data_IF_767576345842
#
_entry.id   IF_767576345842
#
_cell.length_a   1.000
_cell.length_b   1.000
_cell.length_c   1.000
_cell.angle_alpha   90.00
_cell.angle_beta   90.00
_cell.angle_gamma   90.00
#
_symmetry.space_group_name_H-M   'P 1'
#
loop_
_entity.id
_entity.type
_entity.pdbx_description
1 polymer ?
#
# COMPACT_ATOMS: atom_id res chain seq x y z
N UNK A 1 -6.68 -7.27 31.39
CA UNK A 1 -7.91 -7.10 30.44
C UNK A 1 -7.19 -6.30 29.23
N UNK A 2 -6.86 -7.17 28.17
CA UNK A 2 -6.07 -6.74 26.99
C UNK A 2 -6.50 -7.60 25.74
N UNK A 3 -7.61 -7.59 25.20
CA UNK A 3 -8.54 -8.03 24.21
C UNK A 3 -8.33 -6.53 23.58
N UNK A 4 -8.72 -6.57 22.00
CA UNK A 4 -8.73 -5.60 21.26
C UNK A 4 -9.87 -4.68 20.63
N UNK A 5 -10.71 -4.67 22.10
CA UNK A 5 -12.32 -4.56 21.91
C UNK A 5 -13.15 -4.94 20.76
N UNK A 6 -12.70 -6.14 19.71
CA UNK A 6 -12.95 -6.51 18.56
C UNK A 6 -13.27 -8.04 18.90
N UNK A 7 -12.46 -8.64 19.82
CA UNK A 7 -13.06 -10.20 20.09
C UNK A 7 -13.58 -10.28 21.18
N UNK A 8 -14.78 -10.67 21.62
CA UNK A 8 -15.47 -11.30 23.01
C UNK A 8 -14.88 -12.39 23.32
N UNK A 9 -13.66 -12.34 23.93
CA UNK A 9 -13.56 -14.08 24.83
C UNK A 9 -14.41 -15.05 25.24
N UNK A 10 -15.66 -14.20 25.94
CA UNK A 10 -16.24 -15.04 26.39
C UNK A 10 -17.51 -15.58 25.75
N UNK A 11 -17.82 -14.65 25.01
CA UNK A 11 -19.01 -15.18 23.76
C UNK A 11 -18.05 -16.13 23.04
N UNK A 12 -17.06 -15.98 23.00
CA UNK A 12 -16.34 -16.44 21.61
C UNK A 12 -16.48 -16.01 20.09
N UNK A 13 -17.34 -14.97 20.03
CA UNK A 13 -17.78 -14.51 18.80
C UNK A 13 -16.75 -12.72 18.40
N UNK A 14 -16.78 -12.17 17.30
CA UNK A 14 -16.30 -11.10 16.90
C UNK A 14 -17.53 -10.01 17.28
N UNK A 15 -16.54 -9.13 18.00
CA UNK A 15 -18.14 -7.72 17.86
C UNK A 15 -17.97 -7.25 16.46
N UNK A 16 -19.35 -7.31 15.87
CA UNK A 16 -19.49 -7.06 14.10
C UNK A 16 -19.13 -4.99 14.34
N UNK A 17 -19.96 -4.20 15.46
CA UNK A 17 -19.95 -3.14 14.80
C UNK A 17 -18.38 -2.72 15.37
N UNK A 18 -17.74 -2.99 15.94
CA UNK A 18 -16.13 -2.82 16.31
C UNK A 18 -15.25 -3.26 15.11
N UNK A 19 -15.71 -4.76 14.62
CA UNK A 19 -15.22 -4.49 13.25
C UNK A 19 -15.02 -4.06 11.94
N UNK A 20 -16.57 -3.69 11.66
CA UNK A 20 -16.75 -2.59 10.68
C UNK A 20 -16.16 -1.25 10.98
N UNK A 21 -15.72 -0.87 11.87
CA UNK A 21 -15.64 0.35 12.60
C UNK A 21 -13.79 0.20 12.12
N UNK A 22 -13.12 -1.14 12.84
CA UNK A 22 -11.96 -1.11 12.28
C UNK A 22 -11.42 -1.48 10.79
N UNK A 23 -12.63 -1.25 10.04
CA UNK A 23 -12.26 -1.59 8.67
C UNK A 23 -12.13 -0.51 8.65
N UNK A 24 -13.46 0.70 8.28
CA UNK A 24 -13.18 2.07 7.92
C UNK A 24 -12.32 2.66 8.05
N UNK A 25 -11.74 2.40 9.50
CA UNK A 25 -10.63 3.05 9.51
C UNK A 25 -9.27 2.89 9.24
N UNK A 26 -9.09 1.14 8.44
CA UNK A 26 -8.05 1.06 7.65
C UNK A 26 -8.71 1.53 6.53
N UNK A 27 -9.36 1.48 5.79
CA UNK A 27 -9.52 2.14 4.70
C UNK A 27 -8.95 3.90 4.41
N UNK A 28 -9.85 4.30 5.32
CA UNK A 28 -9.32 5.70 5.70
C UNK A 28 -7.55 6.10 5.85
N UNK A 29 -7.15 4.66 6.45
CA UNK A 29 -5.69 5.39 6.63
C UNK A 29 -5.17 4.95 5.30
N UNK A 30 -5.16 4.01 4.31
CA UNK A 30 -5.07 3.71 2.88
C UNK A 30 -5.53 4.85 2.06
N UNK A 31 -6.70 5.68 2.16
CA UNK A 31 -6.92 6.84 1.36
C UNK A 31 -5.87 7.77 1.33
N UNK A 32 -5.73 8.13 2.80
CA UNK A 32 -4.31 9.40 2.95
C UNK A 32 -3.59 8.64 2.96
N UNK A 33 -2.60 7.90 2.95
CA UNK A 33 -1.36 6.72 2.67
C UNK A 33 -1.28 7.36 0.53
N UNK A 34 -2.73 7.02 -0.04
CA UNK A 34 -2.62 7.02 -1.06
C UNK A 34 -2.12 8.76 -1.71
N UNK A 35 -2.56 9.71 -0.76
CA UNK A 35 -3.03 10.83 -1.00
C UNK A 35 -1.20 11.21 -0.33
N UNK A 36 -0.51 10.51 0.67
CA UNK A 36 0.87 10.87 0.92
C UNK A 36 1.69 10.43 -0.25
N UNK A 37 1.70 9.26 -0.90
CA UNK A 37 2.33 8.89 -1.70
C UNK A 37 2.01 9.73 -3.26
N UNK A 38 0.87 10.17 -3.48
CA UNK A 38 0.80 10.91 -4.83
C UNK A 38 1.79 12.12 -5.14
N UNK A 39 1.57 12.76 -3.56
CA UNK A 39 2.23 14.10 -3.09
C UNK A 39 3.56 14.13 -2.68
N UNK A 40 4.10 13.23 -2.15
CA UNK A 40 5.15 12.95 -2.13
C UNK A 40 6.83 12.10 -2.49
N UNK A 41 6.17 11.35 -3.70
CA UNK A 41 6.98 10.33 -4.33
C UNK A 41 7.50 11.01 -5.63
N UNK A 42 7.83 12.67 -5.44
CA UNK A 42 8.27 13.44 -6.45
C UNK A 42 7.19 13.97 -7.86
N UNK A 43 7.94 13.66 -9.52
CA UNK A 43 6.87 14.12 -10.40
C UNK A 43 5.55 12.88 -10.17
N UNK A 44 3.99 13.61 -10.05
CA UNK A 44 3.30 12.89 -10.06
C UNK A 44 2.86 11.84 -11.07
N UNK A 45 2.68 10.48 -10.74
CA UNK A 45 2.61 9.62 -11.92
C UNK A 45 1.00 9.73 -11.94
N UNK A 46 0.53 9.24 -12.87
CA UNK A 46 -1.12 9.77 -13.19
C UNK A 46 -1.51 8.65 -12.60
N UNK A 47 -2.96 9.47 -11.63
CA UNK A 47 -3.60 8.45 -10.57
C UNK A 47 -3.86 7.05 -10.80
N UNK A 48 -4.27 6.45 -12.14
CA UNK A 48 -4.51 5.33 -12.04
C UNK A 48 -3.17 4.20 -12.00
N UNK A 49 -1.68 4.30 -11.99
CA UNK A 49 -0.41 3.99 -12.22
C UNK A 49 -0.70 3.94 -10.63
N UNK A 50 -1.07 5.07 -9.81
CA UNK A 50 -1.17 4.30 -8.23
C UNK A 50 -2.02 4.00 -8.04
N UNK A 51 -3.28 3.49 -8.40
CA UNK A 51 -4.13 2.18 -8.16
C UNK A 51 -4.26 1.19 -8.53
N UNK A 52 -2.34 1.02 -9.57
CA UNK A 52 -2.59 0.02 -10.29
C UNK A 52 -1.40 -1.03 -9.51
N UNK A 53 -0.61 -0.09 -8.04
CA UNK A 53 0.18 -0.82 -8.02
C UNK A 53 -0.01 -1.85 -6.69
N UNK A 54 0.28 -2.96 -7.16
CA UNK A 54 0.23 -3.97 -6.17
C UNK A 54 1.43 -4.23 -5.09
N UNK A 55 1.43 -4.34 -4.35
CA UNK A 55 1.91 -4.95 -2.74
C UNK A 55 2.82 -6.34 -2.87
N UNK A 56 2.37 -7.50 -3.57
CA UNK A 56 2.53 -8.81 -3.95
C UNK A 56 2.57 -9.08 -5.45
N UNK A 57 3.82 -10.12 -5.32
CA UNK A 57 3.70 -10.47 -6.89
C UNK A 57 2.28 -11.58 -6.89
N UNK A 58 1.61 -11.44 -8.57
CA UNK A 58 0.73 -12.05 -9.10
C UNK A 58 1.10 -12.79 -10.36
N UNK A 59 0.46 -13.80 -10.84
CA UNK A 59 0.37 -14.37 -11.95
C UNK A 59 0.40 -13.27 -13.12
N UNK A 60 -0.44 -12.24 -12.48
CA UNK A 60 -0.68 -11.53 -13.72
C UNK A 60 0.72 -9.81 -14.03
N UNK A 61 1.50 -9.97 -12.94
CA UNK A 61 2.88 -9.31 -12.97
C UNK A 61 3.16 -9.27 -11.14
N UNK A 62 4.53 -8.45 -11.45
CA UNK A 62 5.38 -8.18 -10.33
C UNK A 62 4.62 -7.20 -9.11
N UNK A 63 5.29 -7.61 -7.95
CA UNK A 63 4.17 -5.86 -7.03
C UNK A 63 4.81 -4.71 -7.08
N UNK A 64 4.46 -3.80 -7.44
CA UNK A 64 4.78 -2.12 -7.16
C UNK A 64 5.24 -1.86 -6.09
N UNK A 65 5.79 -2.14 -5.10
CA UNK A 65 6.04 -1.77 -3.64
C UNK A 65 6.90 -2.53 -3.18
N UNK A 66 8.58 -1.59 -3.32
CA UNK A 66 9.96 -2.63 -2.70
C UNK A 66 10.32 -1.62 -1.74
N UNK A 67 11.05 -2.24 -0.70
CA UNK A 67 12.09 -1.97 0.31
C UNK A 67 13.45 -1.93 -0.61
N UNK A 68 14.04 -0.71 -0.44
CA UNK A 68 15.64 -0.93 -1.26
C UNK A 68 16.06 0.31 -0.24
N UNK A 69 17.55 0.00 0.36
CA UNK A 69 18.41 0.49 0.93
C UNK A 69 17.60 1.31 2.77
N UNK A 70 17.05 0.84 2.92
CA UNK A 70 15.70 0.99 4.03
C UNK A 70 14.68 1.96 3.84
N UNK A 71 14.59 2.71 2.72
CA UNK A 71 13.66 3.47 2.08
C UNK A 71 12.61 2.33 1.14
N UNK A 72 11.40 2.77 1.66
CA UNK A 72 9.86 2.33 0.86
C UNK A 72 10.37 3.05 -0.58
N UNK A 73 9.85 2.38 -1.64
CA UNK A 73 9.95 2.53 -2.73
C UNK A 73 8.60 1.84 -3.92
N UNK A 74 7.89 2.69 -4.61
CA UNK A 74 6.92 2.56 -5.31
C UNK A 74 7.60 2.21 -6.54
N UNK A 75 7.49 1.38 -7.31
CA UNK A 75 8.08 1.34 -8.79
C UNK A 75 7.17 0.92 -10.15
N UNK A 76 6.80 1.78 -11.09
CA UNK A 76 5.77 1.59 -11.95
C UNK A 76 6.21 1.17 -13.36
N UNK A 77 5.55 0.49 -13.74
CA UNK A 77 6.28 -0.21 -15.08
C UNK A 77 4.97 0.56 -16.50
N UNK A 78 6.19 1.06 -17.05
CA UNK A 78 5.16 1.60 -18.12
C UNK A 78 5.17 0.59 -20.15
N UNK A 79 3.86 -0.02 -19.95
CA UNK A 79 3.96 -1.14 -21.52
C UNK A 79 4.43 -0.55 -22.72
N UNK A 80 4.05 1.11 -22.85
CA UNK A 80 3.71 1.73 -23.86
C UNK A 80 5.16 1.46 -24.70
N UNK A 81 6.67 1.87 -23.86
CA UNK A 81 7.72 2.12 -24.09
C UNK A 81 8.32 0.77 -24.82
N UNK A 82 7.50 -0.63 -24.98
CA UNK A 82 7.60 -1.65 -24.96
C UNK A 82 8.03 -1.85 -26.40
N UNK A 83 7.03 -1.30 -27.25
CA UNK A 83 6.97 -1.39 -28.61
C UNK A 83 8.42 -0.26 -29.51
N UNK A 84 8.61 0.28 -29.39
CA UNK A 84 9.90 1.27 -29.59
C UNK A 84 11.16 0.70 -29.53
N UNK A 85 10.97 0.41 -28.14
CA UNK A 85 12.76 0.29 -27.49
C UNK A 85 13.28 -1.18 -26.59
N UNK A 86 12.17 -2.48 -26.86
CA UNK A 86 12.60 -3.48 -26.52
C UNK A 86 12.56 -3.60 -24.81
N UNK A 87 12.36 -2.70 -24.35
CA UNK A 87 12.59 -2.31 -22.88
C UNK A 87 11.50 -1.93 -21.73
N UNK A 88 11.11 -2.52 -21.14
CA UNK A 88 9.99 -1.76 -19.94
C UNK A 88 10.58 -0.19 -19.38
N UNK A 89 9.86 0.35 -19.58
CA UNK A 89 10.04 1.86 -18.90
C UNK A 89 9.74 2.05 -17.36
N UNK A 90 10.58 1.88 -16.20
CA UNK A 90 10.39 1.68 -14.97
C UNK A 90 10.29 2.95 -14.12
N UNK A 91 9.55 3.45 -13.41
CA UNK A 91 9.73 4.57 -12.70
C UNK A 91 9.84 4.36 -11.18
N UNK A 92 10.86 4.39 -10.67
CA UNK A 92 10.77 4.05 -9.09
C UNK A 92 11.12 5.42 -8.50
N UNK A 93 10.18 5.84 -7.64
CA UNK A 93 9.55 6.93 -6.91
C UNK A 93 10.15 6.51 -5.17
N UNK A 94 10.60 7.05 -4.31
CA UNK A 94 11.01 6.98 -3.19
C UNK A 94 10.55 7.61 -1.74
N UNK A 95 9.94 7.09 -1.20
CA UNK A 95 8.73 7.87 -0.19
C UNK A 95 9.41 8.34 0.95
N UNK A 96 9.53 9.66 1.37
CA UNK A 96 9.62 10.29 2.44
C UNK A 96 9.83 9.17 3.79
N UNK A 97 10.82 9.25 4.15
CA UNK A 97 10.53 8.37 5.46
C UNK A 97 9.65 8.41 6.66
N UNK A 98 8.39 9.28 7.02
CA UNK A 98 7.60 9.45 7.51
C UNK A 98 6.61 8.06 7.05
N UNK A 99 6.42 8.95 5.90
CA UNK A 99 5.53 7.88 4.69
C UNK A 99 5.70 6.80 4.62
N UNK A 100 7.13 6.57 4.37
CA UNK A 100 7.66 4.75 4.45
C UNK A 100 7.28 4.54 5.15
N UNK A 101 7.88 4.64 6.60
CA UNK A 101 6.96 3.94 8.02
C UNK A 101 5.58 3.63 7.88
N UNK A 102 4.38 4.86 7.63
CA UNK A 102 3.11 4.38 8.13
C UNK A 102 3.41 3.11 6.71
N UNK A 103 3.43 3.39 5.48
CA UNK A 103 3.31 1.89 4.95
C UNK A 103 3.60 1.08 5.21
N UNK A 104 5.26 0.77 5.64
CA UNK A 104 5.80 -0.53 6.20
C UNK A 104 4.81 -1.13 7.46
N UNK A 105 4.30 -0.10 8.08
CA UNK A 105 3.20 -0.67 9.62
C UNK A 105 1.83 -0.94 9.01
N UNK A 106 1.39 -0.49 8.00
CA UNK A 106 0.31 -0.61 7.06
C UNK A 106 0.34 -2.41 6.59
N UNK A 107 1.15 -2.13 5.94
CA UNK A 107 1.89 -3.69 5.21
C UNK A 107 1.70 -4.87 6.40
N UNK A 108 2.58 -4.24 7.16
CA UNK A 108 2.40 -5.61 8.12
C UNK A 108 1.78 -6.21 9.44
N UNK A 109 1.35 -5.18 9.89
CA UNK A 109 0.21 -4.96 11.06
C UNK A 109 -1.36 -4.96 10.47
N UNK A 110 -1.47 -4.04 9.67
CA UNK A 110 -2.92 -3.82 9.38
C UNK A 110 -3.53 -4.15 8.57
N UNK A 111 -2.70 -4.92 7.19
CA UNK A 111 -3.54 -5.60 6.54
C UNK A 111 -3.63 -6.91 6.69
N UNK A 112 -4.55 -7.66 6.70
CA UNK A 112 -5.11 -9.25 6.53
C UNK A 112 -4.31 -9.80 5.91
#
# INVERSE_FOLDING_TARGET
VTGSGLFDETSGTWKASAVLRYQRKAERLLEFLAGCIHTTGGQTGRSPELFSLTYQNSALGERGLYIYNGSVMTLTRHHKAKRSTNREFNVARFLPLRVGRVMFRCLVYIRP
#
